data_IF_790843576680
#
_entry.id   IF_790843576680
#
_cell.length_a   1.000
_cell.length_b   1.000
_cell.length_c   1.000
_cell.angle_alpha   90.00
_cell.angle_beta   90.00
_cell.angle_gamma   90.00
#
_symmetry.space_group_name_H-M   'P 1'
#
loop_
_entity.id
_entity.type
_entity.pdbx_description
1 polymer ?
#
# COMPACT_ATOMS: atom_id res chain seq x y z
N UNK A 1 4.26 -2.16 0.93
CA UNK A 1 4.45 -1.70 2.16
C UNK A 1 4.71 0.09 1.51
N UNK A 2 4.11 0.78 1.68
CA UNK A 2 3.65 2.14 1.61
C UNK A 2 5.11 3.03 1.23
N UNK A 3 6.11 2.79 2.27
CA UNK A 3 7.11 3.28 2.52
C UNK A 3 8.52 2.81 2.57
N UNK A 4 8.03 1.59 2.14
CA UNK A 4 9.03 0.18 1.82
C UNK A 4 10.22 0.27 2.98
N UNK A 5 9.60 -0.17 4.05
CA UNK A 5 10.31 -0.13 5.69
C UNK A 5 10.08 -1.63 6.05
N UNK A 6 9.46 -2.79 5.07
CA UNK A 6 9.32 -3.82 5.89
C UNK A 6 8.12 -4.22 6.62
N UNK A 7 7.62 -3.15 6.68
CA UNK A 7 5.89 -3.22 7.97
C UNK A 7 4.85 -2.88 6.64
N UNK A 8 3.71 -3.34 7.51
CA UNK A 8 2.31 -2.08 7.44
C UNK A 8 2.04 -1.69 9.00
N UNK A 9 2.18 -0.37 9.12
CA UNK A 9 1.48 0.32 10.00
C UNK A 9 1.31 1.61 9.75
N UNK A 10 1.53 2.53 10.67
CA UNK A 10 0.89 3.77 10.68
C UNK A 10 1.76 4.75 9.55
N UNK A 11 2.81 4.37 9.43
CA UNK A 11 3.67 4.86 8.21
C UNK A 11 3.63 4.92 7.20
N UNK A 12 3.15 3.68 6.69
CA UNK A 12 2.40 3.38 5.36
C UNK A 12 0.99 4.40 4.93
N UNK A 13 0.35 4.69 6.22
CA UNK A 13 -0.97 5.68 5.71
C UNK A 13 -0.47 6.97 6.00
N UNK A 14 0.61 7.17 7.06
CA UNK A 14 1.06 8.55 6.98
C UNK A 14 1.75 8.86 5.26
N UNK A 15 2.55 8.08 4.55
CA UNK A 15 2.84 8.05 3.48
C UNK A 15 1.92 8.37 2.12
N UNK A 16 1.05 7.51 2.24
CA UNK A 16 0.22 8.06 1.60
C UNK A 16 -1.02 9.10 1.68
N UNK A 17 -1.20 9.69 2.69
CA UNK A 17 -1.85 10.71 3.06
C UNK A 17 -0.48 11.81 2.49
N UNK A 18 0.63 11.84 2.87
CA UNK A 18 1.61 12.65 2.29
C UNK A 18 1.62 12.92 1.26
N UNK A 19 1.64 12.09 0.06
CA UNK A 19 1.46 11.74 -1.29
C UNK A 19 0.56 12.89 -1.67
N UNK A 20 -1.07 12.28 -1.28
CA UNK A 20 -2.40 12.77 -1.69
C UNK A 20 -2.62 13.98 -1.19
N UNK A 21 -2.11 14.85 -0.20
CA UNK A 21 -1.92 15.60 0.17
C UNK A 21 -1.06 16.97 -0.17
N UNK A 22 -0.24 16.48 -0.38
CA UNK A 22 1.66 17.33 -0.38
C UNK A 22 1.90 16.97 -1.59
N UNK A 23 1.68 15.89 -2.55
CA UNK A 23 2.63 15.60 -3.53
C UNK A 23 4.07 14.61 -3.29
N UNK A 24 3.71 14.30 -2.00
CA UNK A 24 5.36 13.76 -1.86
C UNK A 24 5.14 12.66 -3.05
N UNK A 25 6.18 12.32 -3.09
CA UNK A 25 6.82 10.90 -4.43
C UNK A 25 6.63 9.62 -3.49
N UNK A 26 6.04 8.37 -3.70
CA UNK A 26 5.65 6.83 -3.67
C UNK A 26 7.26 6.45 -4.52
N UNK A 27 7.42 5.14 -3.98
CA UNK A 27 8.36 4.94 -4.62
C UNK A 27 7.88 3.24 -6.13
N UNK A 28 6.91 2.99 -5.50
CA UNK A 28 5.86 2.05 -6.23
C UNK A 28 3.97 2.95 -5.41
N UNK A 29 3.15 2.62 -6.45
CA UNK A 29 1.99 2.98 -6.29
C UNK A 29 0.69 2.00 -6.02
N UNK A 30 1.45 1.03 -6.61
CA UNK A 30 0.61 -0.62 -6.14
C UNK A 30 0.86 -1.11 -4.84
N UNK A 31 2.27 -0.47 -3.88
CA UNK A 31 2.58 -1.00 -2.72
C UNK A 31 2.11 0.08 -1.79
N UNK A 32 0.93 0.66 -2.36
CA UNK A 32 0.28 2.10 -1.64
C UNK A 32 -1.37 1.64 -1.75
N UNK A 33 -1.36 0.58 -2.76
CA UNK A 33 -3.30 0.73 -2.88
C UNK A 33 -3.47 -1.06 -2.02
N UNK A 34 -3.70 -0.65 -0.77
CA UNK A 34 -3.68 -1.07 -0.14
C UNK A 34 -5.22 -1.86 0.70
N UNK A 35 -6.25 -1.47 -0.16
CA UNK A 35 -7.55 -2.40 -0.51
C UNK A 35 -7.73 -2.80 -2.26
N UNK A 36 -6.56 -2.96 -2.81
CA UNK A 36 -6.19 -3.94 -3.98
C UNK A 36 -7.29 -3.54 -5.05
N UNK A 37 -7.78 -2.32 -4.94
CA UNK A 37 -8.75 -1.96 -6.14
C UNK A 37 -8.26 -1.19 -7.37
N UNK A 38 -6.93 -1.33 -7.21
CA UNK A 38 -6.49 -0.82 -8.41
C UNK A 38 -6.28 1.08 -8.61
N UNK A 39 -6.48 1.71 -7.52
CA UNK A 39 -6.39 3.15 -7.08
C UNK A 39 -5.85 3.25 -5.99
N UNK A 40 -4.66 4.06 -5.80
CA UNK A 40 -4.10 4.99 -5.10
C UNK A 40 -4.75 5.86 -4.77
N UNK A 41 -5.54 6.14 -3.57
CA UNK A 41 -6.75 7.30 -3.26
C UNK A 41 -6.42 7.41 -1.73
N UNK A 42 -7.64 8.04 -1.17
CA UNK A 42 -8.11 7.80 0.46
C UNK A 42 -8.45 6.49 1.15
N UNK A 43 -8.96 5.94 0.45
CA UNK A 43 -9.70 4.56 0.91
C UNK A 43 -8.66 3.79 1.11
N UNK A 44 -7.22 3.58 0.72
CA UNK A 44 -6.02 2.85 1.29
C UNK A 44 -5.92 3.33 2.37
N UNK A 45 -5.29 4.25 2.84
CA UNK A 45 -5.42 5.23 4.14
C UNK A 45 -5.87 5.08 5.25
N UNK A 46 -7.62 4.78 4.62
CA UNK A 46 -8.86 4.94 5.71
C UNK A 46 -8.66 3.21 5.60
N UNK A 47 -8.15 1.95 4.43
CA UNK A 47 -8.04 0.59 4.91
C UNK A 47 -7.67 0.20 6.00
N UNK A 48 -5.64 0.69 5.91
CA UNK A 48 -4.73 0.23 6.79
C UNK A 48 -5.14 0.41 8.50
N UNK A 49 -5.62 2.29 8.37
CA UNK A 49 -5.94 2.61 9.78
C UNK A 49 -7.07 1.87 10.42
N UNK A 50 -8.43 1.31 9.46
CA UNK A 50 -8.97 0.33 9.79
C UNK A 50 -8.88 -0.83 10.38
N UNK A 51 -8.15 -1.64 9.99
CA UNK A 51 -7.21 -2.82 9.88
C UNK A 51 -6.96 -2.86 11.57
N UNK A 52 -5.54 -1.41 11.65
CA UNK A 52 -4.62 -1.41 12.47
C UNK A 52 -5.41 -0.97 13.80
N UNK A 53 -6.68 -0.35 14.11
CA UNK A 53 -6.94 0.31 15.15
C UNK A 53 -8.71 -0.12 15.39
N UNK A 54 -9.60 -0.69 14.42
CA UNK A 54 -10.75 -0.83 14.52
C UNK A 54 -11.46 -2.32 13.92
N UNK A 55 -10.18 -3.47 13.87
CA UNK A 55 -10.33 -4.64 13.28
C UNK A 55 -11.09 -5.03 12.07
N UNK A 56 -11.17 -3.66 11.25
CA UNK A 56 -11.10 -4.24 9.64
C UNK A 56 -10.59 -5.14 9.33
N UNK A 57 -10.77 -5.60 7.88
CA UNK A 57 -10.20 -6.50 7.08
C UNK A 57 -8.60 -6.11 6.90
N UNK A 58 -8.61 -7.51 6.96
CA UNK A 58 -6.76 -7.67 7.01
C UNK A 58 -6.36 -7.04 5.47
N UNK A 59 -5.28 -6.55 5.14
CA UNK A 59 -4.88 -6.10 3.44
C UNK A 59 -4.65 -7.75 3.43
N UNK A 60 -5.03 -7.47 1.82
CA UNK A 60 -4.52 -8.50 0.96
C UNK A 60 -3.55 -9.17 0.76
N UNK A 61 -3.20 -10.34 0.89
CA UNK A 61 -1.40 -10.92 -0.20
C UNK A 61 -0.89 -9.87 -1.41
N UNK A 62 0.22 -9.19 -0.68
CA UNK A 62 1.16 -10.12 -0.33
C UNK A 62 1.27 -9.44 1.33
N UNK A 63 0.67 -8.34 1.31
CA UNK A 63 0.70 -8.29 2.92
C UNK A 63 -0.40 -8.47 3.68
N UNK A 64 -0.11 -8.15 5.00
CA UNK A 64 0.61 -7.07 6.18
C UNK A 64 1.93 -8.17 6.45
N UNK A 65 1.76 -9.25 6.67
CA UNK A 65 2.80 -10.44 7.19
C UNK A 65 4.00 -11.05 6.45
N UNK A 66 4.00 -10.96 5.56
CA UNK A 66 5.16 -11.48 4.09
C UNK A 66 4.91 -10.07 3.36
N UNK A 67 6.31 -10.82 2.88
CA UNK A 67 6.67 -9.99 0.98
C UNK A 67 6.07 -10.68 0.31
N UNK A 68 6.52 -9.99 -0.89
CA UNK A 68 6.19 -11.01 -2.42
C UNK A 68 5.30 -9.98 -3.39
N UNK A 69 4.95 -11.04 -4.58
CA UNK A 69 4.84 -9.98 -5.79
C UNK A 69 2.99 -10.07 -5.53
N UNK A 70 2.47 -8.73 -5.38
CA UNK A 70 1.07 -9.00 -5.98
C UNK A 70 0.25 -10.23 -6.81
N UNK A 71 -0.43 -11.08 -5.93
CA UNK A 71 -1.12 -12.49 -6.40
C UNK A 71 -2.53 -11.94 -7.92
N UNK A 72 -2.80 -10.45 -7.45
CA UNK A 72 -3.95 -10.61 -8.00
C UNK A 72 -3.30 -9.87 -9.57
N UNK A 73 -4.50 -9.46 -10.88
CA UNK A 73 -3.59 -9.20 -12.12
C UNK A 73 -5.44 -7.87 -12.37
N UNK A 74 -5.81 -7.29 -11.05
CA UNK A 74 -6.99 -6.70 -11.54
C UNK A 74 -6.93 -4.98 -11.07
N UNK A 75 -5.76 -4.66 -11.19
CA UNK A 75 -5.44 -3.33 -11.07
C UNK A 75 -4.54 -3.04 -12.63
N UNK A 76 -4.74 -1.58 -12.91
CA UNK A 76 -4.15 -0.99 -13.68
C UNK A 76 -2.45 -0.23 -13.43
N UNK A 77 -1.91 -0.70 -12.22
CA UNK A 77 -0.95 -0.34 -11.40
C UNK A 77 0.44 -0.78 -12.07
N UNK A 78 1.36 -0.25 -12.04
CA UNK A 78 2.76 -1.40 -12.35
C UNK A 78 3.19 -1.79 -11.09
N UNK A 79 3.60 -3.39 -11.36
CA UNK A 79 3.68 -4.00 -10.11
C UNK A 79 4.92 -3.53 -9.59
N UNK A 80 5.30 -3.78 -7.92
CA UNK A 80 6.53 -3.48 -7.15
C UNK A 80 7.46 -4.55 -7.81
N UNK A 81 8.53 -4.04 -7.71
CA UNK A 81 10.03 -4.77 -7.07
C UNK A 81 9.75 -5.61 -5.95
N UNK A 82 10.60 -6.95 -5.51
CA UNK A 82 10.04 -7.34 -4.06
C UNK A 82 10.47 -6.36 -2.94
N UNK A 83 11.38 -5.06 -3.00
CA UNK A 83 11.80 -3.94 -2.03
C UNK A 83 10.76 -2.92 -1.69
N UNK A 84 9.53 -2.87 -2.79
CA UNK A 84 8.70 -1.75 -2.82
C UNK A 84 9.82 -0.33 -3.68
N UNK A 85 10.96 -0.29 -3.56
CA UNK A 85 11.50 0.27 -4.14
C UNK A 85 11.49 1.38 -5.55
N UNK A 86 10.81 0.59 -6.32
CA UNK A 86 10.66 0.65 -7.54
C UNK A 86 9.71 -0.18 -8.41
N UNK A 87 8.85 0.29 -9.67
CA UNK A 87 8.32 -0.35 -10.16
C UNK A 87 8.60 -1.47 -11.68
N UNK A 88 8.49 -2.18 -12.01
CA UNK A 88 8.85 -3.20 -13.77
C UNK A 88 8.06 -3.22 -14.39
#
# INVERSE_FOLDING_TARGET
>A
DCNSDDKVDLADAATMLGNQFSGLPVDCEDACDANDDGHMNMADSVYVLNWLFKFGPEPTDPGPFNDGPDPTDDDDLEECNSDDTSCT
#
